data_IF_042697601722
#
_entry.id   IF_042697601722
#
_cell.length_a   1.000
_cell.length_b   1.000
_cell.length_c   1.000
_cell.angle_alpha   90.00
_cell.angle_beta   90.00
_cell.angle_gamma   90.00
#
_symmetry.space_group_name_H-M   'P 1'
#
loop_
_entity.id
_entity.type
_entity.pdbx_description
1 polymer ?
#
# COMPACT_ATOMS: atom_id res chain seq x y z
N UNK A 1 -11.75 -0.34 0.39
CA UNK A 1 -10.98 -1.60 0.12
C UNK A 1 -10.30 -1.44 -1.41
N UNK A 2 -9.15 -1.48 -2.03
CA UNK A 2 -8.30 -1.47 -2.86
C UNK A 2 -7.06 -2.58 -2.64
N UNK A 3 -7.25 -2.83 -4.32
CA UNK A 3 -5.79 -3.50 -4.53
C UNK A 3 -4.67 -2.60 -5.40
N UNK A 4 -3.78 -3.14 -5.59
CA UNK A 4 -2.26 -2.14 -6.00
C UNK A 4 -1.58 -3.40 -6.45
N UNK A 5 -1.53 -3.56 -7.84
CA UNK A 5 -0.21 -4.33 -8.53
C UNK A 5 0.79 -3.32 -8.57
N UNK A 6 1.99 -3.93 -8.04
CA UNK A 6 2.96 -2.64 -8.37
C UNK A 6 4.51 -3.86 -8.40
N UNK A 7 4.82 -3.75 -9.66
CA UNK A 7 6.06 -4.82 -9.60
C UNK A 7 5.66 -6.18 -9.34
N UNK A 8 6.87 -6.59 -8.47
CA UNK A 8 6.27 -7.80 -7.69
C UNK A 8 5.73 -7.95 -6.46
N UNK A 9 5.47 -7.26 -6.36
CA UNK A 9 3.90 -6.55 -4.85
C UNK A 9 2.83 -6.25 -5.51
N UNK A 10 1.92 -6.84 -4.54
CA UNK A 10 0.43 -6.89 -4.36
C UNK A 10 0.01 -5.61 -3.10
N UNK A 11 -0.31 -5.00 -3.26
CA UNK A 11 -0.42 -3.98 -1.83
C UNK A 11 -2.51 -3.73 -1.88
N UNK A 12 -2.55 -4.30 -0.58
CA UNK A 12 -3.57 -4.09 -0.62
C UNK A 12 -4.00 -3.22 0.81
N UNK A 13 -5.29 -2.34 0.59
CA UNK A 13 -5.78 -1.82 1.92
C UNK A 13 -7.37 -1.63 2.56
N UNK A 14 -7.62 -1.94 3.61
CA UNK A 14 -8.93 -2.23 4.86
C UNK A 14 -9.31 -1.28 5.24
N UNK A 15 -10.95 -1.48 5.47
CA UNK A 15 -11.39 -0.41 6.33
C UNK A 15 -10.75 -0.77 7.93
N UNK A 16 -10.27 -1.97 7.91
CA UNK A 16 -9.65 -2.97 9.14
C UNK A 16 -8.19 -2.30 9.55
N UNK A 17 -8.43 -0.91 9.14
CA UNK A 17 -6.86 -0.42 9.02
C UNK A 17 -5.34 -0.57 8.68
N UNK A 18 -5.72 -1.58 8.07
CA UNK A 18 -4.11 -2.28 7.42
C UNK A 18 -3.84 -1.57 6.29
N UNK A 19 -2.63 -1.80 5.67
CA UNK A 19 -2.46 -1.74 4.61
C UNK A 19 -1.07 -3.26 4.29
N UNK A 20 -1.47 -3.91 3.48
CA UNK A 20 -0.80 -5.20 3.03
C UNK A 20 0.05 -5.50 2.45
N UNK A 21 1.30 -6.00 2.21
CA UNK A 21 2.33 -6.19 1.08
C UNK A 21 2.07 -7.79 0.83
N UNK A 22 1.48 -8.00 -0.10
CA UNK A 22 1.70 -9.51 -0.25
C UNK A 22 2.63 -10.21 -1.61
N UNK A 23 3.80 -10.66 -1.45
CA UNK A 23 4.79 -11.08 -2.76
C UNK A 23 3.89 -12.96 -2.91
N UNK A 24 4.63 -13.08 -4.20
CA UNK A 24 4.41 -14.39 -4.24
C UNK A 24 5.32 -15.62 -3.47
N UNK A 25 4.94 -16.60 -3.09
CA UNK A 25 5.87 -17.39 -2.33
C UNK A 25 6.67 -18.52 -3.78
N UNK A 26 7.32 -19.47 -3.73
CA UNK A 26 7.98 -20.42 -4.11
C UNK A 26 6.61 -21.40 -5.34
N UNK A 27 5.80 -21.36 -4.20
CA UNK A 27 4.47 -22.43 -4.77
C UNK A 27 3.49 -21.42 -5.27
N UNK A 28 4.04 -20.19 -5.87
CA UNK A 28 3.11 -19.41 -6.69
C UNK A 28 2.00 -18.70 -6.22
N UNK A 29 1.78 -19.03 -4.42
CA UNK A 29 0.84 -18.49 -3.60
C UNK A 29 1.09 -16.92 -3.74
N UNK A 30 0.27 -15.98 -2.94
CA UNK A 30 0.73 -15.06 -2.52
C UNK A 30 0.98 -14.88 -0.82
N UNK A 31 1.46 -14.38 0.03
CA UNK A 31 1.90 -14.45 1.00
C UNK A 31 2.25 -13.22 1.76
N UNK A 32 1.34 -12.57 2.77
CA UNK A 32 1.49 -11.65 3.53
C UNK A 32 2.81 -11.26 3.91
N UNK A 33 3.80 -10.33 3.57
CA UNK A 33 5.32 -10.62 4.00
C UNK A 33 5.18 -8.74 5.18
N UNK A 34 4.73 -8.24 4.52
CA UNK A 34 4.43 -7.15 5.80
C UNK A 34 2.77 -6.36 6.11
N UNK A 35 2.47 -6.05 7.10
CA UNK A 35 1.62 -5.32 7.60
C UNK A 35 2.02 -3.85 7.82
N UNK A 36 1.55 -2.93 7.92
CA UNK A 36 1.55 -1.34 7.75
C UNK A 36 -0.13 -1.11 8.65
N UNK A 37 -0.05 -0.30 9.66
CA UNK A 37 -1.22 0.01 10.88
C UNK A 37 -1.68 1.19 10.54
N UNK A 38 -2.49 1.62 9.91
CA UNK A 38 -2.88 2.97 10.10
C UNK A 38 -4.28 3.47 11.56
N UNK A 39 -4.51 4.86 11.30
CA UNK A 39 -5.30 4.85 12.46
C UNK A 39 -7.10 4.81 11.67
N UNK A 40 -7.26 4.98 10.81
CA UNK A 40 -8.07 5.11 10.02
C UNK A 40 -8.39 4.02 8.99
N UNK A 41 -9.84 3.76 8.41
CA UNK A 41 -10.09 2.77 7.40
C UNK A 41 -9.79 2.93 6.07
N UNK A 42 -9.51 2.59 5.06
CA UNK A 42 -8.51 2.68 4.06
C UNK A 42 -9.51 2.25 2.67
N UNK A 43 -9.81 3.64 2.00
CA UNK A 43 -10.74 3.35 1.09
C UNK A 43 -10.06 3.22 -0.43
N UNK A 44 -8.82 3.74 -1.07
CA UNK A 44 -8.38 3.36 -2.26
C UNK A 44 -6.96 3.52 -2.31
N UNK A 45 -6.22 3.02 -3.10
CA UNK A 45 -4.47 2.98 -3.41
C UNK A 45 -4.37 3.20 -4.81
N UNK A 46 -3.44 4.17 -5.30
CA UNK A 46 -3.83 4.76 -6.13
C UNK A 46 -2.04 4.89 -6.12
N UNK A 47 -0.90 4.02 -7.27
CA UNK A 47 0.77 3.84 -7.39
C UNK A 47 1.10 5.50 -8.42
N UNK A 48 2.29 6.00 -8.27
CA UNK A 48 3.25 6.72 -8.93
C UNK A 48 4.45 7.51 -8.47
N UNK A 49 5.19 7.43 -9.54
CA UNK A 49 6.57 7.73 -9.19
C UNK A 49 6.65 8.90 -9.13
N UNK A 50 7.61 9.68 -7.93
CA UNK A 50 8.04 10.61 -7.54
C UNK A 50 8.61 11.27 -8.76
N UNK A 51 9.13 12.82 -8.48
CA UNK A 51 10.08 13.12 -9.29
C UNK A 51 11.33 13.03 -9.76
N UNK A 52 12.08 11.87 -8.48
CA UNK A 52 12.99 11.48 -8.76
C UNK A 52 12.94 10.14 -9.32
N UNK A 53 11.62 9.31 -9.35
CA UNK A 53 11.80 8.27 -10.01
C UNK A 53 11.52 7.30 -9.25
N UNK A 54 10.94 7.46 -8.18
CA UNK A 54 10.91 6.73 -6.60
C UNK A 54 9.63 6.10 -6.64
N UNK A 55 9.29 5.07 -6.26
CA UNK A 55 7.41 4.24 -6.23
C UNK A 55 7.09 5.12 -4.85
N UNK A 56 6.13 5.39 -5.33
CA UNK A 56 5.26 6.17 -4.04
C UNK A 56 4.00 6.04 -4.47
N UNK A 57 3.26 5.79 -2.89
CA UNK A 57 1.84 5.28 -3.53
C UNK A 57 0.53 6.24 -2.29
N UNK A 58 -0.47 6.78 -2.74
CA UNK A 58 -1.20 7.81 -2.40
C UNK A 58 -2.24 6.57 -1.77
N UNK A 59 -2.67 6.99 -0.38
CA UNK A 59 -3.99 5.98 -0.03
C UNK A 59 -4.81 7.37 0.74
N UNK A 60 -6.26 6.83 -0.05
CA UNK A 60 -7.54 7.72 0.58
C UNK A 60 -8.07 7.09 1.66
N UNK A 61 -8.18 7.48 2.76
CA UNK A 61 -8.45 7.24 4.07
C UNK A 61 -10.10 7.86 4.30
N UNK A 62 -10.64 7.03 5.22
CA UNK A 62 -12.22 7.88 5.96
C UNK A 62 -12.25 8.35 6.59
N UNK A 63 -11.01 9.70 7.09
CA UNK A 63 -11.06 10.79 7.82
C UNK A 63 -10.64 11.99 6.66
N UNK A 64 -11.42 11.98 5.92
CA UNK A 64 -11.19 12.78 4.29
C UNK A 64 -9.73 13.20 4.35
N UNK A 65 -9.23 12.74 4.57
CA UNK A 65 -7.72 12.68 4.05
C UNK A 65 -7.17 12.25 3.13
N UNK A 66 -5.86 12.20 1.95
CA UNK A 66 -5.24 11.28 1.50
C UNK A 66 -3.21 11.28 1.97
N UNK A 67 -3.20 10.36 2.43
CA UNK A 67 -1.79 9.85 3.01
C UNK A 67 -0.75 8.92 1.92
N UNK A 68 0.44 9.72 1.24
CA UNK A 68 1.39 9.86 0.80
C UNK A 68 2.10 9.29 1.29
N UNK A 69 2.35 7.48 0.59
CA UNK A 69 3.75 6.66 1.41
C UNK A 69 4.65 6.54 0.60
N UNK A 70 6.31 6.33 0.98
CA UNK A 70 7.29 5.92 0.21
C UNK A 70 7.36 4.55 0.27
N UNK A 71 7.87 4.12 -0.75
CA UNK A 71 8.37 2.78 -0.73
C UNK A 71 9.94 2.20 -0.66
N UNK A 72 10.57 1.22 -0.02
CA UNK A 72 9.39 0.09 0.79
C UNK A 72 9.07 0.39 1.97
N UNK A 73 9.46 1.68 2.46
CA UNK A 73 9.92 1.67 4.15
C UNK A 73 7.95 2.31 4.21
N UNK A 74 7.29 2.55 3.46
CA UNK A 74 5.96 3.16 4.02
C UNK A 74 6.50 4.11 4.80
N UNK A 75 7.52 4.90 5.03
CA UNK A 75 7.84 6.79 5.22
C UNK A 75 6.77 7.50 4.76
N UNK A 76 5.69 8.59 5.45
CA UNK A 76 4.95 9.40 5.15
C UNK A 76 6.70 10.36 5.16
N UNK A 77 6.01 10.83 4.17
CA UNK A 77 6.92 12.28 3.07
C UNK A 77 6.31 13.30 3.04
#
# INVERSE_FOLDING_TARGET
>A
MSLLCWDQFLLSCSLDQTIKVWVATENGNLGVTYTHNEEYGMLNLRGMHDLESKPVFLCACNDNYVRLYELPSFSEG
#
